data_IF_188107142978
#
_entry.id   IF_188107142978
#
_cell.length_a   1.000
_cell.length_b   1.000
_cell.length_c   1.000
_cell.angle_alpha   90.00
_cell.angle_beta   90.00
_cell.angle_gamma   90.00
#
_symmetry.space_group_name_H-M   'P 1'
#
loop_
_entity.id
_entity.type
_entity.pdbx_description
1 polymer ?
#
# COMPACT_ATOMS: atom_id res chain seq x y z
N UNK A 1 46.01 -53.93 -80.14
CA UNK A 1 46.51 -52.45 -80.17
C UNK A 1 46.41 -51.70 -78.76
N UNK A 2 47.23 -51.68 -78.08
CA UNK A 2 46.97 -51.44 -76.67
C UNK A 2 46.95 -49.63 -76.42
N UNK A 3 45.50 -49.19 -75.86
CA UNK A 3 45.54 -47.65 -75.42
C UNK A 3 45.95 -47.49 -73.92
N UNK A 4 46.10 -46.75 -73.91
CA UNK A 4 47.09 -45.43 -72.59
C UNK A 4 46.25 -45.19 -71.78
N UNK A 5 46.79 -44.85 -70.99
CA UNK A 5 46.23 -44.26 -69.37
C UNK A 5 45.27 -43.00 -69.29
N UNK A 6 44.49 -43.16 -68.30
CA UNK A 6 43.82 -41.93 -68.36
C UNK A 6 43.78 -41.71 -66.75
N UNK A 7 44.13 -40.25 -66.88
CA UNK A 7 44.17 -39.27 -65.30
C UNK A 7 42.09 -39.04 -64.83
N UNK A 8 41.63 -39.50 -63.87
CA UNK A 8 40.38 -38.84 -63.49
C UNK A 8 40.90 -38.65 -61.97
N UNK A 9 40.61 -37.38 -61.07
CA UNK A 9 39.80 -36.18 -60.61
C UNK A 9 38.61 -36.89 -60.07
N UNK A 10 38.41 -36.46 -59.26
CA UNK A 10 36.88 -35.88 -57.93
C UNK A 10 36.25 -36.75 -57.60
N UNK A 11 36.04 -37.01 -56.55
CA UNK A 11 34.55 -36.96 -55.97
C UNK A 11 34.66 -35.89 -54.26
N UNK A 12 34.18 -34.76 -54.29
CA UNK A 12 33.84 -34.53 -53.27
C UNK A 12 32.69 -35.03 -52.47
N UNK A 13 32.83 -35.33 -51.13
CA UNK A 13 31.64 -35.26 -50.66
C UNK A 13 30.95 -34.01 -49.79
N UNK A 14 30.28 -33.42 -50.18
CA UNK A 14 29.64 -32.15 -49.51
C UNK A 14 28.99 -32.33 -48.00
N UNK A 15 29.49 -31.98 -47.49
CA UNK A 15 29.03 -31.77 -45.89
C UNK A 15 27.76 -31.24 -45.72
N UNK A 16 26.80 -31.72 -45.73
CA UNK A 16 25.43 -31.04 -45.42
C UNK A 16 25.39 -30.15 -43.95
N UNK A 17 25.34 -29.37 -44.06
CA UNK A 17 25.16 -28.02 -42.77
C UNK A 17 24.11 -28.21 -41.66
N UNK A 18 23.89 -28.33 -40.56
CA UNK A 18 22.67 -28.65 -39.81
C UNK A 18 22.89 -26.54 -39.28
N UNK A 19 22.16 -26.17 -39.87
CA UNK A 19 21.55 -25.00 -38.99
C UNK A 19 20.52 -25.23 -37.74
N UNK A 20 21.00 -25.04 -36.89
CA UNK A 20 20.42 -25.20 -35.68
C UNK A 20 19.84 -23.78 -35.21
N UNK A 21 18.52 -23.63 -35.60
CA UNK A 21 18.18 -22.03 -35.52
C UNK A 21 17.70 -22.08 -33.57
N UNK A 22 18.49 -21.33 -32.95
CA UNK A 22 18.10 -21.39 -31.57
C UNK A 22 17.19 -19.86 -31.38
N UNK A 23 15.94 -20.44 -31.41
CA UNK A 23 14.87 -19.21 -31.25
C UNK A 23 15.20 -18.85 -29.98
N UNK A 24 15.47 -17.56 -29.85
CA UNK A 24 15.58 -16.96 -27.95
C UNK A 24 14.38 -17.17 -27.86
N UNK A 25 13.73 -18.18 -26.31
CA UNK A 25 13.03 -17.25 -25.59
C UNK A 25 12.86 -16.02 -25.41
N UNK A 26 12.06 -14.92 -25.77
CA UNK A 26 12.33 -13.51 -25.22
C UNK A 26 10.78 -13.86 -24.05
N UNK A 27 11.56 -14.20 -22.71
CA UNK A 27 10.74 -13.81 -22.16
C UNK A 27 10.14 -12.63 -21.68
N UNK A 28 9.19 -12.31 -22.16
CA UNK A 28 8.79 -11.18 -21.56
C UNK A 28 7.98 -11.10 -20.20
N UNK A 29 8.88 -10.71 -18.86
CA UNK A 29 8.41 -11.06 -17.71
C UNK A 29 6.88 -9.20 -17.83
N UNK A 30 6.06 -10.44 -18.20
CA UNK A 30 4.72 -9.23 -17.68
C UNK A 30 4.27 -9.40 -16.35
N UNK A 31 3.55 -8.29 -15.64
CA UNK A 31 2.83 -8.18 -14.13
C UNK A 31 1.53 -9.47 -14.71
N UNK A 32 1.49 -10.17 -14.09
CA UNK A 32 0.81 -11.48 -13.81
C UNK A 32 -0.94 -10.62 -13.96
N UNK A 33 -1.64 -10.75 -14.77
CA UNK A 33 -2.99 -10.31 -14.77
C UNK A 33 -4.01 -11.64 -13.84
N UNK A 34 -4.68 -10.98 -12.83
CA UNK A 34 -5.77 -11.83 -12.33
C UNK A 34 -6.77 -12.91 -13.29
N UNK A 35 -7.29 -13.80 -12.69
CA UNK A 35 -8.04 -14.86 -13.28
C UNK A 35 -9.00 -15.38 -12.56
N UNK A 36 -10.55 -15.86 -13.53
CA UNK A 36 -11.69 -16.11 -12.39
C UNK A 36 -10.67 -17.29 -11.41
N UNK A 37 -12.10 -17.20 -10.04
CA UNK A 37 -11.12 -18.18 -9.04
C UNK A 37 -12.61 -18.41 -8.58
N UNK A 38 -13.51 -19.46 -7.93
CA UNK A 38 -14.80 -19.33 -7.15
C UNK A 38 -13.96 -19.99 -6.33
N UNK A 39 -14.46 -19.24 -4.71
CA UNK A 39 -13.93 -19.70 -3.61
C UNK A 39 -14.90 -20.94 -3.35
N UNK A 40 -14.03 -22.20 -2.82
CA UNK A 40 -15.44 -23.32 -2.62
C UNK A 40 -15.72 -23.11 -1.15
N UNK A 41 -15.63 -22.53 -0.38
CA UNK A 41 -16.21 -22.38 0.90
C UNK A 41 -17.33 -21.30 0.80
N UNK A 42 -17.39 -20.35 0.06
CA UNK A 42 -18.70 -19.35 0.50
C UNK A 42 -19.38 -19.26 -1.15
N UNK A 43 -18.52 -19.47 -2.28
CA UNK A 43 -18.86 -19.36 -3.91
C UNK A 43 -18.79 -18.14 -3.98
N UNK A 44 -18.53 -17.15 -3.39
CA UNK A 44 -17.60 -16.20 -4.40
C UNK A 44 -16.63 -16.31 -5.40
N UNK A 45 -17.23 -15.38 -5.96
CA UNK A 45 -16.06 -15.47 -7.49
C UNK A 45 -15.33 -14.36 -7.65
N UNK A 46 -13.97 -14.70 -7.18
CA UNK A 46 -13.42 -13.64 -7.27
C UNK A 46 -12.09 -13.32 -8.81
N UNK A 47 -11.62 -12.15 -9.29
CA UNK A 47 -10.58 -12.23 -9.90
C UNK A 47 -9.65 -12.21 -9.17
N UNK A 48 -8.48 -13.26 -9.62
CA UNK A 48 -7.79 -13.59 -8.09
C UNK A 48 -6.45 -13.71 -8.97
N UNK A 49 -5.34 -12.91 -8.32
CA UNK A 49 -3.93 -13.10 -8.15
C UNK A 49 -3.29 -13.95 -7.52
N UNK A 50 -2.37 -14.85 -8.52
CA UNK A 50 -1.85 -15.87 -7.32
C UNK A 50 -0.23 -16.47 -7.97
N UNK A 51 0.66 -16.38 -6.97
CA UNK A 51 1.90 -16.43 -7.29
C UNK A 51 2.19 -17.82 -7.28
N UNK A 52 2.29 -18.56 -8.76
CA UNK A 52 2.67 -19.75 -8.39
C UNK A 52 3.81 -20.30 -7.69
N UNK A 53 4.67 -19.42 -7.16
CA UNK A 53 5.98 -19.76 -6.71
C UNK A 53 6.02 -19.58 -5.07
N UNK A 54 5.26 -18.60 -4.52
CA UNK A 54 4.84 -18.57 -3.45
C UNK A 54 3.45 -18.86 -2.79
N UNK A 55 2.66 -19.41 -3.43
CA UNK A 55 1.79 -19.94 -3.11
C UNK A 55 0.40 -18.86 -2.64
N UNK A 56 1.07 -17.31 -2.87
CA UNK A 56 0.25 -15.95 -2.32
C UNK A 56 -0.85 -15.99 -3.21
N UNK A 57 -2.11 -16.19 -2.94
CA UNK A 57 -3.41 -15.52 -3.81
C UNK A 57 -3.97 -14.50 -2.75
N UNK A 58 -4.35 -13.10 -4.07
CA UNK A 58 -5.02 -11.92 -3.48
C UNK A 58 -6.31 -12.10 -4.39
N UNK A 59 -7.40 -12.20 -3.93
CA UNK A 59 -8.76 -11.92 -4.70
C UNK A 59 -9.76 -10.79 -4.51
N UNK A 60 -10.37 -10.52 -5.49
CA UNK A 60 -10.63 -9.16 -5.82
C UNK A 60 -12.50 -9.45 -6.37
N UNK A 61 -13.40 -8.95 -5.41
CA UNK A 61 -14.73 -9.33 -6.24
C UNK A 61 -15.39 -7.62 -5.81
N UNK A 62 -16.15 -7.44 -6.86
CA UNK A 62 -16.75 -5.80 -6.65
C UNK A 62 -18.07 -6.17 -7.41
N UNK A 63 -18.98 -4.84 -7.04
CA UNK A 63 -20.52 -4.84 -7.60
C UNK A 63 -20.94 -4.80 -9.22
N UNK A 64 -21.48 -5.18 -9.48
CA UNK A 64 -21.80 -4.78 -10.84
C UNK A 64 -21.32 -3.69 -11.16
N UNK A 65 -22.62 -2.45 -10.37
CA UNK A 65 -22.22 -1.38 -10.57
C UNK A 65 -21.47 -0.49 -9.44
N UNK A 66 -20.32 -0.09 -10.21
CA UNK A 66 -19.28 0.52 -9.19
C UNK A 66 -20.01 1.17 -7.81
N UNK A 67 -19.05 0.93 -6.69
CA UNK A 67 -19.64 1.80 -5.50
C UNK A 67 -17.82 1.31 -5.27
N UNK A 68 -18.23 2.53 -3.43
CA UNK A 68 -17.05 2.90 -2.50
C UNK A 68 -16.44 1.25 -2.22
N UNK A 69 -16.89 0.17 -2.38
CA UNK A 69 -16.27 -1.03 -1.64
C UNK A 69 -16.69 -2.27 -2.53
N UNK A 70 -15.49 -3.28 -2.01
CA UNK A 70 -15.04 -4.89 -2.42
C UNK A 70 -14.79 -5.87 -1.84
N UNK A 71 -15.15 -6.85 -1.96
CA UNK A 71 -14.45 -7.94 -1.34
C UNK A 71 -13.42 -8.68 -1.61
N UNK A 72 -12.70 -8.64 -0.58
CA UNK A 72 -11.12 -8.95 -0.84
C UNK A 72 -10.86 -10.82 -0.06
N UNK A 73 -10.49 -11.71 -0.89
CA UNK A 73 -9.39 -12.19 -0.33
C UNK A 73 -8.37 -12.92 0.15
N UNK A 74 -7.28 -12.84 0.95
CA UNK A 74 -6.09 -13.55 1.38
C UNK A 74 -6.11 -15.02 1.38
N UNK A 75 -5.44 -15.70 0.70
CA UNK A 75 -4.79 -16.69 0.77
C UNK A 75 -2.89 -17.03 0.41
N UNK A 76 -2.53 -17.75 1.75
CA UNK A 76 -0.81 -17.60 1.77
C UNK A 76 -0.45 -18.54 2.95
N UNK A 77 0.72 -19.56 2.47
CA UNK A 77 1.22 -20.53 3.68
C UNK A 77 1.40 -19.58 4.57
N UNK A 78 1.59 -19.92 6.10
CA UNK A 78 2.36 -19.64 7.08
C UNK A 78 3.72 -20.55 7.38
N UNK A 79 4.94 -19.77 7.26
CA UNK A 79 5.88 -20.67 7.91
C UNK A 79 6.01 -21.61 9.03
N UNK A 80 6.13 -22.66 8.93
CA UNK A 80 6.13 -23.67 10.26
C UNK A 80 4.56 -24.01 10.54
N UNK A 81 3.54 -23.89 9.83
CA UNK A 81 2.14 -23.81 9.97
C UNK A 81 1.71 -22.15 10.22
N UNK A 82 2.09 -21.75 10.94
CA UNK A 82 2.01 -20.59 12.26
C UNK A 82 2.07 -19.14 12.13
N UNK A 83 3.23 -19.59 11.32
CA UNK A 83 4.28 -18.02 11.35
C UNK A 83 4.41 -17.05 10.10
N UNK A 84 4.12 -15.81 9.58
CA UNK A 84 4.52 -15.00 8.46
C UNK A 84 2.89 -14.13 8.39
N UNK A 85 3.31 -13.42 7.24
CA UNK A 85 2.05 -12.19 7.05
C UNK A 85 1.77 -11.87 5.57
N UNK A 86 0.39 -11.25 5.28
CA UNK A 86 0.65 -11.47 3.57
C UNK A 86 -0.49 -10.33 3.91
N UNK A 87 0.03 -9.44 2.93
CA UNK A 87 -0.58 -8.33 2.69
C UNK A 87 -1.09 -7.48 1.17
N UNK A 88 -1.61 -6.76 0.34
CA UNK A 88 -1.80 -6.26 0.08
C UNK A 88 -1.41 -4.80 -0.55
N UNK A 89 -1.60 -3.52 -1.48
CA UNK A 89 -1.10 -2.77 -1.87
C UNK A 89 -2.61 -2.46 -2.72
N UNK A 90 -3.58 -0.73 -2.73
CA UNK A 90 -4.42 -0.71 -3.76
C UNK A 90 -3.93 -0.57 -5.04
N UNK A 91 -2.69 -0.06 -4.82
CA UNK A 91 -2.12 0.39 -6.27
C UNK A 91 -0.71 -1.05 -6.16
N UNK A 92 0.72 -0.50 -7.53
CA UNK A 92 1.89 -1.48 -7.27
C UNK A 92 2.59 -0.82 -6.45
N UNK A 93 2.94 0.37 -5.96
CA UNK A 93 3.50 0.64 -5.13
C UNK A 93 2.95 0.68 -3.28
N UNK A 94 4.12 0.88 -2.43
CA UNK A 94 4.29 0.04 -0.88
C UNK A 94 3.94 1.98 -0.52
N UNK A 95 4.26 2.82 -0.59
CA UNK A 95 4.36 3.94 -0.48
C UNK A 95 3.19 4.96 -1.30
N UNK A 96 2.12 5.21 -0.17
CA UNK A 96 1.12 5.94 0.14
C UNK A 96 -0.28 5.82 -0.20
N UNK A 97 -0.32 4.65 -0.89
CA UNK A 97 -1.87 4.06 -0.51
C UNK A 97 -2.22 3.36 0.38
N UNK A 98 -3.58 2.95 0.26
CA UNK A 98 -4.23 2.07 1.76
C UNK A 98 -3.49 0.62 1.34
N UNK A 99 -3.01 0.06 2.19
CA UNK A 99 -2.43 -1.42 2.74
C UNK A 99 -3.30 -2.05 3.40
N UNK A 100 -2.81 -3.13 3.42
CA UNK A 100 -3.68 -4.41 4.38
C UNK A 100 -3.01 -5.23 4.22
N UNK A 101 -2.68 -5.98 5.87
CA UNK A 101 -2.21 -6.75 6.29
C UNK A 101 -2.79 -7.75 7.14
N UNK A 102 -2.88 -9.35 6.70
CA UNK A 102 -3.30 -10.34 7.70
C UNK A 102 -2.37 -11.01 8.09
N UNK A 103 -2.46 -11.66 9.15
CA UNK A 103 -1.76 -12.51 10.03
C UNK A 103 -1.80 -13.68 10.84
N UNK A 104 -1.81 -14.55 11.70
CA UNK A 104 -2.26 -15.59 12.35
C UNK A 104 -1.92 -14.95 13.68
N UNK A 105 -2.71 -14.70 14.96
CA UNK A 105 -2.47 -15.18 16.49
C UNK A 105 -2.83 -16.48 17.19
N UNK A 106 -2.54 -17.53 17.02
CA UNK A 106 -2.92 -18.48 17.32
C UNK A 106 -3.83 -19.65 16.37
N UNK A 107 -5.38 -19.84 16.69
CA UNK A 107 -6.30 -19.92 15.64
C UNK A 107 -7.25 -18.61 15.01
N UNK A 108 -6.85 -17.02 15.49
CA UNK A 108 -7.42 -16.22 14.72
C UNK A 108 -6.59 -15.32 14.00
N UNK A 109 -7.39 -14.82 13.23
CA UNK A 109 -6.93 -13.73 11.74
C UNK A 109 -6.93 -12.59 12.45
N UNK A 110 -5.56 -11.70 12.68
CA UNK A 110 -5.68 -10.80 12.90
C UNK A 110 -5.22 -9.64 11.95
N UNK A 111 -6.10 -8.70 11.50
CA UNK A 111 -5.79 -7.69 10.13
C UNK A 111 -5.68 -6.10 10.41
N UNK A 112 -4.80 -5.61 9.59
CA UNK A 112 -4.97 -4.02 9.83
C UNK A 112 -4.59 -3.43 8.57
N UNK A 113 -5.53 -2.21 8.05
CA UNK A 113 -5.23 -1.31 7.52
C UNK A 113 -3.68 -0.03 7.78
N UNK A 114 -2.97 -0.35 6.58
CA UNK A 114 -1.59 0.72 6.86
C UNK A 114 -1.74 1.57 5.61
N UNK A 115 -1.06 2.31 6.03
CA UNK A 115 0.13 3.46 5.14
C UNK A 115 1.68 3.46 5.37
N UNK A 116 2.40 3.68 4.70
CA UNK A 116 3.49 3.90 4.71
C UNK A 116 4.06 5.11 3.94
N UNK A 117 5.17 6.00 4.14
CA UNK A 117 6.10 6.60 3.63
C UNK A 117 7.20 6.79 3.25
N UNK A 118 8.06 5.61 3.18
CA UNK A 118 8.96 5.20 3.09
C UNK A 118 9.15 3.81 3.45
N UNK A 119 10.13 3.14 2.80
CA UNK A 119 10.67 1.58 2.36
C UNK A 119 11.09 0.88 3.53
N UNK A 120 11.63 1.99 4.50
CA UNK A 120 12.41 1.46 5.18
C UNK A 120 11.83 1.42 7.15
N UNK A 121 10.79 2.03 6.90
CA UNK A 121 9.69 1.98 7.95
C UNK A 121 9.06 0.74 8.38
N UNK A 122 8.39 -0.21 9.39
CA UNK A 122 7.03 -0.40 9.66
C UNK A 122 5.79 0.62 8.97
N UNK A 123 5.22 0.03 8.57
CA UNK A 123 3.69 0.95 7.94
C UNK A 123 2.57 0.77 9.40
N UNK A 124 2.34 2.00 9.28
CA UNK A 124 1.50 2.08 10.84
C UNK A 124 0.31 1.82 10.59
N UNK A 125 -0.71 1.06 11.56
CA UNK A 125 -2.14 1.03 11.52
C UNK A 125 -2.94 2.42 11.13
N UNK A 126 -3.27 1.73 10.25
CA UNK A 126 -4.50 3.66 9.62
C UNK A 126 -6.01 3.29 10.00
N UNK A 127 -6.71 4.77 10.06
CA UNK A 127 -8.08 4.78 10.10
C UNK A 127 -8.64 5.89 9.63
N UNK A 128 -9.89 5.88 9.06
CA UNK A 128 -10.50 6.64 8.17
C UNK A 128 -12.26 6.18 8.26
N UNK A 129 -12.44 6.97 6.80
CA UNK A 129 -13.79 6.33 6.60
C UNK A 129 -14.15 4.97 6.43
N UNK A 130 -13.40 4.36 5.53
CA UNK A 130 -13.26 2.86 5.38
C UNK A 130 -13.38 1.92 6.90
N UNK A 131 -13.39 0.53 6.65
CA UNK A 131 -13.69 -0.46 7.63
C UNK A 131 -13.72 -2.06 6.64
N UNK A 132 -13.08 -2.80 8.20
CA UNK A 132 -12.79 -4.15 7.93
C UNK A 132 -13.98 -4.79 8.25
N UNK A 133 -14.56 -5.60 7.41
CA UNK A 133 -15.75 -6.31 7.91
C UNK A 133 -15.57 -8.20 7.54
N UNK A 134 -14.96 -9.13 8.51
CA UNK A 134 -14.47 -10.42 8.22
C UNK A 134 -16.01 -11.70 7.79
N UNK A 135 -15.69 -12.24 6.59
CA UNK A 135 -16.56 -13.24 6.18
C UNK A 135 -16.28 -14.71 6.91
N UNK A 136 -16.73 -14.94 7.78
CA UNK A 136 -16.08 -15.92 8.63
C UNK A 136 -15.93 -17.05 8.19
N UNK A 137 -17.45 -17.18 6.67
CA UNK A 137 -17.34 -18.82 5.91
C UNK A 137 -16.11 -18.35 4.88
N UNK A 138 -15.96 -17.13 4.84
CA UNK A 138 -14.38 -17.29 3.70
C UNK A 138 -13.14 -17.67 4.94
N UNK A 139 -13.13 -17.44 5.77
CA UNK A 139 -11.82 -17.09 6.70
C UNK A 139 -11.67 -18.77 7.42
N UNK A 140 -10.13 -18.82 6.91
CA UNK A 140 -9.88 -19.92 8.09
C UNK A 140 -8.29 -19.90 8.11
N UNK A 141 -7.66 -20.76 9.67
CA UNK A 141 -6.45 -21.24 9.59
C UNK A 141 -6.08 -22.61 8.90
N UNK A 142 -6.03 -23.27 8.30
CA UNK A 142 -6.16 -24.70 8.38
C UNK A 142 -4.84 -25.27 7.16
N UNK A 143 -4.29 -26.36 7.68
CA UNK A 143 -3.18 -26.89 7.09
C UNK A 143 -1.92 -25.76 6.78
N UNK A 144 -1.73 -25.20 7.79
CA UNK A 144 -0.54 -24.11 7.23
C UNK A 144 -1.07 -23.22 6.28
N UNK A 145 -2.17 -23.26 6.02
CA UNK A 145 -2.61 -21.78 4.77
C UNK A 145 -3.80 -20.70 5.92
N UNK A 146 -3.19 -19.43 5.50
CA UNK A 146 -4.20 -18.67 6.29
C UNK A 146 -5.34 -18.39 4.95
N UNK A 147 -6.60 -18.08 4.93
CA UNK A 147 -7.56 -17.48 4.30
C UNK A 147 -8.01 -16.92 4.82
N UNK A 148 -8.13 -15.25 4.48
CA UNK A 148 -9.08 -14.71 4.75
C UNK A 148 -9.98 -13.71 4.05
N UNK A 149 -10.97 -14.23 4.10
CA UNK A 149 -12.39 -13.21 3.18
C UNK A 149 -12.69 -12.15 4.21
N UNK A 150 -13.18 -10.91 3.41
CA UNK A 150 -13.54 -9.89 4.57
C UNK A 150 -14.35 -8.61 3.10
N UNK A 151 -15.46 -7.85 3.78
CA UNK A 151 -15.52 -6.56 3.34
C UNK A 151 -15.00 -5.84 3.44
N UNK A 152 -14.03 -4.93 2.12
CA UNK A 152 -13.68 -3.64 2.44
C UNK A 152 -14.67 -2.81 2.45
N UNK A 153 -15.26 -1.89 3.06
CA UNK A 153 -16.42 -1.36 2.70
C UNK A 153 -15.50 0.20 2.97
N UNK A 154 -16.10 1.47 1.68
CA UNK A 154 -15.61 2.29 1.94
C UNK A 154 -14.02 2.72 1.27
N UNK A 155 -13.00 1.73 1.05
CA UNK A 155 -11.94 1.58 0.53
C UNK A 155 -12.08 1.69 -0.69
N UNK A 156 -12.33 2.43 -1.89
CA UNK A 156 -12.17 2.40 -3.13
C UNK A 156 -12.89 3.90 -3.46
N UNK A 157 -11.57 4.72 -3.31
CA UNK A 157 -11.19 6.04 -3.21
C UNK A 157 -10.48 6.61 -3.72
N UNK A 158 -10.22 7.49 -4.48
CA UNK A 158 -9.05 7.59 -5.46
C UNK A 158 -8.35 8.39 -4.62
N UNK A 159 -8.43 8.78 -3.37
CA UNK A 159 -6.91 9.29 -2.43
C UNK A 159 -6.52 8.28 -1.49
N UNK A 160 -7.18 7.02 -1.36
CA UNK A 160 -6.09 5.87 -1.07
C UNK A 160 -6.03 4.65 -2.25
N UNK A 161 -5.65 5.71 -3.46
CA UNK A 161 -5.06 4.42 -4.63
C UNK A 161 -6.13 4.28 -5.61
N UNK A 162 -6.87 3.86 -5.31
CA UNK A 162 -7.85 3.20 -6.60
C UNK A 162 -9.22 3.90 -6.11
N UNK A 163 -10.14 4.63 -6.93
CA UNK A 163 -11.31 5.13 -7.24
C UNK A 163 -12.26 3.98 -7.56
N UNK A 164 -13.87 4.15 -7.00
CA UNK A 164 -14.72 3.46 -7.73
C UNK A 164 -15.08 3.45 -9.92
N UNK A 165 -14.33 4.75 -9.53
CA UNK A 165 -14.77 4.63 -11.05
C UNK A 165 -13.17 4.00 -11.96
N UNK A 166 -12.58 3.54 -11.19
CA UNK A 166 -11.33 2.79 -11.84
C UNK A 166 -11.28 1.68 -12.09
N UNK A 167 -12.35 1.22 -11.13
CA UNK A 167 -12.87 -0.09 -11.36
C UNK A 167 -13.53 -0.60 -12.89
N UNK A 168 -13.55 0.50 -13.54
CA UNK A 168 -14.04 0.05 -14.89
C UNK A 168 -13.01 -0.30 -16.10
N UNK A 169 -11.65 -0.70 -16.01
CA UNK A 169 -10.22 -1.04 -16.65
C UNK A 169 -10.17 -1.74 -15.45
N UNK A 170 -8.20 -2.14 -15.84
CA UNK A 170 -7.40 -3.00 -15.14
C UNK A 170 -6.77 -1.54 -14.12
N UNK A 171 -6.66 -2.25 -13.34
CA UNK A 171 -5.37 -1.49 -12.12
C UNK A 171 -4.33 -2.75 -11.61
N UNK A 172 -3.04 -1.75 -11.59
CA UNK A 172 -1.70 -2.06 -10.99
C UNK A 172 -1.95 -2.51 -9.75
N UNK A 173 -1.64 -3.55 -8.87
CA UNK A 173 -1.95 -3.75 -7.47
C UNK A 173 -0.80 -4.59 -6.71
N UNK A 174 -0.08 -4.46 -5.77
CA UNK A 174 1.14 -4.90 -5.31
C UNK A 174 0.35 -5.80 -4.23
N UNK A 175 1.10 -6.87 -3.73
CA UNK A 175 1.08 -7.75 -2.80
C UNK A 175 2.75 -8.18 -2.43
N UNK A 176 2.14 -8.84 -1.07
CA UNK A 176 3.39 -8.41 -0.05
C UNK A 176 3.32 -10.10 1.03
N UNK A 177 4.38 -11.03 0.78
CA UNK A 177 4.59 -11.89 1.85
C UNK A 177 5.89 -12.45 2.77
N UNK A 178 5.79 -12.77 4.03
CA UNK A 178 6.67 -12.51 4.87
C UNK A 178 6.37 -14.12 5.78
N UNK A 179 7.56 -14.70 5.74
CA UNK A 179 7.72 -16.07 6.81
C UNK A 179 8.10 -15.70 7.94
N UNK A 180 8.47 -14.10 8.51
CA UNK A 180 8.66 -14.02 9.64
C UNK A 180 8.04 -13.76 10.26
N UNK A 181 7.58 -14.16 11.59
CA UNK A 181 6.32 -14.15 12.25
C UNK A 181 6.10 -12.72 13.26
N UNK A 182 4.78 -12.09 12.96
CA UNK A 182 4.39 -10.60 13.18
C UNK A 182 4.88 -10.14 14.59
N UNK A 183 5.91 -9.93 15.09
CA UNK A 183 5.68 -9.16 16.76
C UNK A 183 4.69 -8.87 17.25
N UNK A 184 3.63 -9.16 18.39
CA UNK A 184 2.60 -8.36 19.29
C UNK A 184 1.78 -8.36 17.87
N UNK A 185 1.79 -9.62 17.71
CA UNK A 185 0.71 -10.47 16.61
C UNK A 185 -0.79 -10.37 17.45
N UNK A 186 -1.07 -10.56 18.41
CA UNK A 186 -2.40 -10.15 18.79
C UNK A 186 -2.99 -8.73 18.55
N UNK A 187 -2.32 -7.79 18.42
CA UNK A 187 -2.61 -6.39 18.19
C UNK A 187 -2.88 -5.81 16.53
N UNK A 188 -3.51 -5.67 16.06
CA UNK A 188 -3.43 -4.69 14.66
C UNK A 188 -2.24 -4.17 14.52
N UNK A 189 -1.99 -3.39 15.46
CA UNK A 189 -0.54 -2.45 15.46
C UNK A 189 0.66 -3.26 15.70
N UNK A 190 0.49 -4.82 15.19
CA UNK A 190 1.85 -5.63 15.40
C UNK A 190 2.55 -5.41 14.42
N UNK A 191 4.04 -5.68 14.77
CA UNK A 191 5.43 -5.19 13.55
C UNK A 191 5.61 -6.03 12.88
N UNK A 192 5.46 -6.01 11.19
CA UNK A 192 5.52 -6.35 10.27
C UNK A 192 6.90 -6.46 9.97
N UNK A 193 7.88 -7.76 10.25
CA UNK A 193 9.16 -7.61 9.43
C UNK A 193 8.97 -7.84 8.32
N UNK A 194 10.05 -7.46 6.88
CA UNK A 194 9.91 -7.37 5.52
C UNK A 194 9.29 -8.60 5.39
N UNK A 195 9.14 -8.61 4.08
CA UNK A 195 7.96 -9.27 3.08
C UNK A 195 9.05 -10.46 2.59
N UNK A 196 9.93 -10.88 3.35
CA UNK A 196 11.13 -11.65 2.53
C UNK A 196 10.51 -13.02 1.84
N UNK A 197 9.45 -13.60 1.55
CA UNK A 197 8.91 -14.67 1.10
C UNK A 197 8.37 -14.32 -0.11
N UNK A 198 8.24 -12.83 -0.54
CA UNK A 198 8.36 -12.00 -2.29
C UNK A 198 7.16 -11.03 -2.13
N UNK A 199 7.19 -10.28 -3.24
CA UNK A 199 6.15 -9.34 -3.30
C UNK A 199 6.43 -8.90 -4.84
N UNK A 200 5.60 -7.47 -5.04
CA UNK A 200 5.46 -7.18 -6.04
C UNK A 200 4.78 -6.57 -6.81
N UNK A 201 4.08 -6.40 -8.44
CA UNK A 201 2.75 -5.97 -8.69
C UNK A 201 2.19 -7.23 -9.83
N UNK A 202 0.51 -6.81 -9.83
CA UNK A 202 0.22 -7.94 -10.57
C UNK A 202 -1.37 -6.33 -11.61
N UNK A 203 -1.70 -7.19 -12.39
CA UNK A 203 -2.31 -6.56 -13.11
C UNK A 203 -3.83 -7.41 -12.61
N UNK A 204 -4.80 -6.40 -12.21
CA UNK A 204 -6.08 -6.69 -11.80
C UNK A 204 -7.39 -6.60 -12.60
N UNK A 205 -7.85 -7.44 -12.99
CA UNK A 205 -9.25 -7.19 -14.41
C UNK A 205 -10.39 -6.48 -13.19
N UNK A 206 -10.34 -5.46 -12.99
CA UNK A 206 -11.56 -5.12 -12.40
C UNK A 206 -13.00 -5.01 -12.85
N UNK A 207 -12.73 -5.26 -14.41
CA UNK A 207 -14.32 -5.55 -15.04
C UNK A 207 -14.69 -7.18 -14.97
N UNK A 208 -13.61 -7.90 -15.13
CA UNK A 208 -13.78 -9.59 -14.67
C UNK A 208 -14.53 -9.46 -13.12
N UNK A 209 -14.00 -8.30 -12.39
CA UNK A 209 -14.51 -8.76 -10.84
C UNK A 209 -15.42 -8.51 -10.53
N UNK A 210 -16.03 -7.72 -11.59
CA UNK A 210 -17.68 -7.25 -11.21
C UNK A 210 -18.67 -8.32 -10.91
N UNK A 211 -20.14 -8.11 -10.06
CA UNK A 211 -20.66 -9.38 -10.20
C UNK A 211 -22.06 -8.92 -9.51
N UNK A 212 -23.18 -9.13 -10.22
CA UNK A 212 -25.00 -9.31 -9.67
C UNK A 212 -25.00 -9.85 -8.42
N UNK A 213 -23.93 -10.85 -8.26
CA UNK A 213 -24.48 -11.12 -6.48
C UNK A 213 -23.69 -10.49 -5.46
N UNK A 214 -22.89 -9.52 -5.73
CA UNK A 214 -22.15 -8.69 -4.51
C UNK A 214 -22.71 -8.36 -3.17
N UNK A 215 -24.13 -8.01 -3.49
CA UNK A 215 -24.79 -7.67 -2.30
C UNK A 215 -24.52 -8.81 -1.31
N UNK A 216 -25.64 -9.98 -2.03
CA UNK A 216 -25.56 -11.37 -1.29
C UNK A 216 -23.94 -11.80 -0.68
N UNK A 217 -22.96 -11.61 -1.03
CA UNK A 217 -22.09 -11.80 -0.64
C UNK A 217 -21.39 -10.97 0.56
N UNK A 218 -21.69 -9.11 0.34
CA UNK A 218 -21.42 -8.44 1.37
C UNK A 218 -22.22 -8.54 2.43
N UNK A 219 -23.48 -9.04 2.03
CA UNK A 219 -24.25 -9.63 3.37
C UNK A 219 -23.96 -10.71 4.53
N UNK A 220 -22.61 -11.65 3.87
CA UNK A 220 -22.20 -12.57 4.62
C UNK A 220 -21.14 -11.60 5.56
N UNK A 221 -20.77 -10.60 5.48
CA UNK A 221 -19.52 -9.97 6.15
C UNK A 221 -20.34 -9.66 7.91
N UNK A 222 -19.35 -9.81 8.80
CA UNK A 222 -19.70 -9.37 10.31
C UNK A 222 -19.58 -8.18 10.22
N UNK A 223 -19.52 -7.68 12.12
CA UNK A 223 -19.24 -6.43 12.53
C UNK A 223 -17.83 -6.28 11.93
N UNK A 224 -17.52 -4.97 11.94
CA UNK A 224 -16.41 -4.04 11.41
C UNK A 224 -15.39 -4.46 12.47
N UNK A 225 -14.26 -4.66 12.33
CA UNK A 225 -13.16 -4.92 13.06
C UNK A 225 -12.14 -3.20 13.12
N UNK A 226 -12.61 -2.99 14.71
CA UNK A 226 -12.23 -1.56 14.98
C UNK A 226 -10.83 -1.59 15.17
N UNK A 227 -10.18 -0.31 14.60
CA UNK A 227 -8.91 0.25 14.92
C UNK A 227 -7.89 -0.64 16.27
N UNK A 228 -6.95 -0.80 15.74
CA UNK A 228 -5.66 -0.80 17.52
C UNK A 228 -5.91 0.55 18.27
N UNK A 229 -5.58 0.75 19.58
CA UNK A 229 -5.34 1.59 20.13
C UNK A 229 -3.48 2.35 19.16
N UNK A 230 -4.24 3.79 19.40
CA UNK A 230 -3.09 4.39 18.38
C UNK A 230 -2.87 4.18 16.80
N UNK A 231 -3.83 3.94 15.82
CA UNK A 231 -4.04 3.91 14.36
C UNK A 231 -4.15 5.25 14.58
N UNK A 232 -3.68 5.60 13.85
CA UNK A 232 -3.40 6.97 13.17
C UNK A 232 -4.16 7.17 11.92
N UNK A 233 -4.88 8.62 11.64
CA UNK A 233 -5.49 8.61 10.51
C UNK A 233 -4.44 8.75 9.23
N UNK A 234 -5.52 8.15 7.98
CA UNK A 234 -4.97 7.80 6.77
C UNK A 234 -4.82 8.92 5.99
N UNK A 235 -3.63 9.38 5.65
CA UNK A 235 -3.20 10.45 4.48
C UNK A 235 -3.73 10.19 3.38
N UNK A 236 -4.61 11.10 2.46
CA UNK A 236 -5.08 11.48 1.29
C UNK A 236 -3.96 11.34 0.78
N UNK A 237 -4.20 10.61 -0.69
CA UNK A 237 -3.37 11.57 -1.68
C UNK A 237 -2.11 11.36 -1.38
N UNK A 238 -1.56 10.31 -0.65
CA UNK A 238 -0.01 10.23 0.11
C UNK A 238 0.99 9.46 -1.33
N UNK A 239 0.61 8.93 -2.09
CA UNK A 239 0.95 8.43 -3.51
C UNK A 239 2.14 9.35 -3.67
N UNK A 240 3.39 9.47 -3.76
CA UNK A 240 3.45 10.03 -4.36
C UNK A 240 3.72 9.80 -6.18
N UNK A 241 3.17 10.62 -6.82
CA UNK A 241 3.09 10.46 -8.44
C UNK A 241 4.50 10.39 -9.19
N UNK A 242 3.84 8.76 -9.70
CA UNK A 242 4.87 8.34 -10.56
C UNK A 242 5.85 9.66 -11.35
N UNK A 243 6.85 9.95 -10.64
CA UNK A 243 7.88 10.86 -11.57
C UNK A 243 8.10 10.22 -12.71
N UNK A 244 7.16 10.40 -13.85
CA UNK A 244 7.45 10.08 -15.22
C UNK A 244 8.40 10.41 -15.68
N UNK A 245 9.80 9.35 -16.44
CA UNK A 245 10.50 9.94 -17.17
C UNK A 245 10.62 11.31 -17.44
N UNK A 246 11.48 12.19 -17.37
CA UNK A 246 11.81 13.51 -17.72
C UNK A 246 12.55 12.80 -18.98
N UNK A 247 12.66 12.29 -19.55
CA UNK A 247 13.87 11.87 -20.94
C UNK A 247 14.27 13.11 -21.24
N UNK A 248 15.16 13.48 -20.56
CA UNK A 248 16.22 14.78 -20.95
C UNK A 248 17.04 13.65 -21.66
N UNK A 249 17.01 13.92 -23.01
CA UNK A 249 18.52 13.56 -23.92
C UNK A 249 19.60 14.38 -23.60
N UNK A 250 20.75 13.67 -23.52
CA UNK A 250 22.18 14.47 -23.46
C UNK A 250 22.34 14.42 -24.83
N UNK A 251 22.48 16.20 -25.00
CA UNK A 251 23.30 16.71 -25.74
C UNK A 251 23.68 17.99 -25.16
N UNK A 252 25.37 17.82 -25.14
CA UNK A 252 25.90 18.41 -24.15
C UNK A 252 26.32 19.80 -24.95
N UNK A 253 26.19 20.41 -23.92
CA UNK A 253 26.60 22.46 -24.24
C UNK A 253 27.31 23.16 -22.95
N UNK A 254 29.02 22.76 -22.84
CA UNK A 254 29.64 23.33 -21.45
C UNK A 254 29.29 24.82 -21.45
N UNK A 255 30.00 25.19 -20.23
CA UNK A 255 30.10 26.63 -19.86
C UNK A 255 28.54 27.18 -18.98
N UNK A 256 28.44 27.22 -17.93
CA UNK A 256 29.70 27.85 -16.77
C UNK A 256 29.18 29.35 -15.66
N UNK A 257 29.26 29.04 -14.68
CA UNK A 257 28.72 29.84 -13.63
C UNK A 257 28.28 29.77 -12.49
N UNK A 258 29.27 29.40 -11.65
CA UNK A 258 29.29 29.61 -10.10
C UNK A 258 28.95 30.97 -9.62
N UNK A 259 27.82 31.19 -8.77
CA UNK A 259 27.36 32.39 -7.63
C UNK A 259 26.53 32.17 -6.67
N UNK A 260 27.01 31.88 -5.38
CA UNK A 260 26.34 32.49 -4.22
C UNK A 260 25.50 33.42 -4.29
N UNK A 261 24.32 33.53 -3.46
CA UNK A 261 24.04 34.23 -2.07
C UNK A 261 23.10 35.60 -2.52
N UNK A 262 21.98 35.26 -2.26
CA UNK A 262 20.62 36.71 -2.45
C UNK A 262 20.66 36.77 -0.81
N UNK A 263 20.66 37.69 -0.41
CA UNK A 263 20.29 38.83 0.76
C UNK A 263 19.59 39.80 0.38
N UNK A 264 18.67 40.43 1.30
CA UNK A 264 18.34 41.36 1.13
C UNK A 264 18.03 42.85 0.28
N UNK A 265 16.15 42.88 -0.44
CA UNK A 265 15.73 43.94 -0.36
C UNK A 265 16.23 45.66 -0.68
N UNK A 266 15.53 46.04 -1.37
CA UNK A 266 15.30 47.57 -0.86
C UNK A 266 14.99 48.41 -1.96
N UNK A 267 14.14 48.67 -3.03
CA UNK A 267 13.60 49.91 -3.89
C UNK A 267 12.36 50.61 -3.83
N UNK A 268 12.67 51.53 -3.51
CA UNK A 268 11.50 52.69 -3.34
C UNK A 268 11.29 53.13 -5.07
N UNK A 269 9.86 53.08 -5.15
CA UNK A 269 9.68 54.42 -6.04
C UNK A 269 8.87 55.99 -5.53
N UNK A 270 9.47 56.74 -6.16
CA UNK A 270 8.81 58.10 -5.63
C UNK A 270 7.66 58.61 -6.43
N UNK A 271 6.66 59.18 -5.96
CA UNK A 271 5.62 59.90 -6.23
C UNK A 271 4.77 61.15 -6.09
N UNK A 272 5.09 62.08 -6.47
CA UNK A 272 4.01 63.22 -6.06
C UNK A 272 4.18 64.28 -4.81
N UNK A 273 4.58 65.44 -5.30
CA UNK A 273 4.50 66.94 -4.13
C UNK A 273 3.37 67.51 -4.73
N UNK A 274 2.54 68.06 -3.48
CA UNK A 274 2.00 69.48 -3.69
C UNK A 274 1.60 69.71 -1.95
N UNK A 275 1.98 70.76 -2.27
CA UNK A 275 1.99 72.23 -1.09
C UNK A 275 0.53 71.88 -0.18
N UNK A 276 1.24 72.42 1.12
CA UNK A 276 0.87 73.44 1.87
C UNK A 276 0.20 72.95 3.84
N UNK A 277 0.70 73.36 4.47
CA UNK A 277 -0.04 73.19 5.69
C UNK A 277 1.00 72.75 7.12
N UNK A 278 1.47 73.91 7.17
CA UNK A 278 2.08 74.01 8.94
C UNK A 278 1.25 74.04 10.10
N UNK A 279 1.11 73.48 10.91
CA UNK A 279 1.04 73.46 12.30
C UNK A 279 1.46 72.25 13.02
N UNK A 280 2.62 72.87 14.26
CA UNK A 280 3.36 72.16 15.31
C UNK A 280 1.98 71.59 16.23
N UNK A 281 1.92 70.31 16.98
CA UNK A 281 1.79 69.96 18.31
C UNK A 281 0.99 68.67 18.36
N UNK A 282 2.13 67.88 19.66
CA UNK A 282 1.70 67.07 20.57
C UNK A 282 2.57 65.87 20.57
N UNK A 283 3.18 65.53 21.08
CA UNK A 283 3.98 64.50 21.75
C UNK A 283 3.55 64.30 23.41
N UNK A 284 2.49 62.57 23.56
CA UNK A 284 2.43 62.71 24.72
C UNK A 284 2.47 60.97 24.49
N UNK A 285 2.66 59.88 24.29
CA UNK A 285 3.82 60.21 25.44
C UNK A 285 3.23 58.66 26.86
N UNK A 286 3.91 57.46 26.85
CA UNK A 286 3.50 56.67 27.55
C UNK A 286 2.08 55.77 28.22
N UNK A 287 2.72 54.86 28.56
CA UNK A 287 1.33 53.83 29.10
C UNK A 287 1.63 52.28 28.76
N UNK A 288 2.71 51.18 29.35
CA UNK A 288 2.91 50.02 29.67
C UNK A 288 2.86 49.89 31.05
N UNK A 289 1.69 48.85 31.33
CA UNK A 289 1.42 48.22 32.82
C UNK A 289 0.79 46.96 32.20
N UNK A 290 1.18 45.62 33.14
CA UNK A 290 2.22 45.27 34.25
C UNK A 290 1.95 44.15 35.08
N UNK A 291 1.51 42.98 35.03
CA UNK A 291 2.17 41.94 35.98
C UNK A 291 0.82 41.88 36.88
N UNK A 292 0.51 40.32 37.48
CA UNK A 292 -0.38 40.28 38.76
C UNK A 292 -0.25 38.51 38.72
N UNK A 293 0.52 37.96 39.82
CA UNK A 293 0.17 36.61 40.04
C UNK A 293 -0.24 36.38 41.55
N UNK A 294 -1.52 35.84 42.14
CA UNK A 294 -1.37 35.37 43.40
C UNK A 294 -1.74 33.99 43.66
N UNK A 295 -1.45 33.39 44.66
CA UNK A 295 -1.10 32.14 45.10
C UNK A 295 -2.11 32.18 46.82
N UNK A 296 -2.65 31.02 46.96
CA UNK A 296 -3.21 30.62 48.27
C UNK A 296 -4.56 29.74 48.77
N UNK A 297 -4.81 28.85 48.81
CA UNK A 297 -4.04 28.09 50.26
C UNK A 297 -5.38 27.42 50.55
N UNK A 298 -5.59 26.19 51.41
CA UNK A 298 -6.38 25.46 52.51
C UNK A 298 -6.96 24.48 51.48
N UNK A 299 -7.80 22.91 52.39
CA UNK A 299 -7.11 23.00 53.53
C UNK A 299 -7.25 20.84 53.94
N UNK A 300 -6.89 20.58 54.82
CA UNK A 300 -7.14 19.41 55.20
C UNK A 300 -8.59 18.61 55.51
N UNK A 301 -8.65 17.74 55.30
CA UNK A 301 -9.56 16.45 56.09
C UNK A 301 -8.85 15.04 56.48
N UNK A 302 -8.87 15.08 57.78
CA UNK A 302 -8.09 13.57 58.22
C UNK A 302 -9.76 13.20 58.67
N UNK A 303 -9.18 11.47 59.10
CA UNK A 303 -9.86 10.71 59.44
C UNK A 303 -11.04 9.71 59.54
N UNK A 304 -11.01 8.73 59.52
CA UNK A 304 -11.93 7.52 59.85
C UNK A 304 -11.52 6.12 59.06
N UNK A 305 -11.50 5.05 59.59
CA UNK A 305 -11.10 4.35 60.70
C UNK A 305 -12.46 3.22 60.81
N UNK A 306 -12.33 1.95 60.19
CA UNK A 306 -12.36 0.77 60.96
C UNK A 306 -12.44 -0.46 59.94
N UNK A 307 -11.23 -1.47 61.00
CA UNK A 307 -10.86 -2.78 60.70
C UNK A 307 -12.46 -3.63 60.77
N UNK A 308 -12.58 -4.40 60.16
CA UNK A 308 -13.49 -5.72 60.54
C UNK A 308 -12.82 -7.22 60.11
N UNK A 309 -12.28 -7.78 60.64
CA UNK A 309 -12.25 -9.47 60.48
C UNK A 309 -13.27 -10.17 61.00
N UNK A 310 -13.69 -10.73 59.62
CA UNK A 310 -14.74 -12.28 60.21
C UNK A 310 -14.54 -12.95 59.08
N UNK A 311 -13.87 -14.49 59.92
CA UNK A 311 -14.01 -15.76 59.94
C UNK A 311 -14.74 -16.29 58.95
N UNK A 312 -14.28 -17.07 58.08
CA UNK A 312 -15.04 -18.84 57.65
C UNK A 312 -14.05 -19.36 56.28
#
# INVERSE_FOLDING_TARGET
>A
MSRQIFLSSRCSVVSLAALVSLAALVSLAGAQTTAPFTDPATGIIFQQFFGARTNFGFGIALPETPIDSFIGQLSFPLAGGTDGWGGFSLTGDMEGPLLMAAWADGDKVVSSFRQSFNEDDNPPEVTGTFSLKPIAAGTSITGGVLTYTFLCEGCLDASLGLGAAATAGTAEMGWALSSIPVRNAASPAGILDFHDSGFGDFEADLVGARNALFDTWAALAGDPVGPGAGAVPIVPDAAEGDSGDEDSGDEGGSSGGVTRGGATRGGVTRGGATRGGVTRGGATGGGATGGGATRGGGSSNDGNGSDSDDDD
#
